data_IF_104318645190
#
_entry.id   IF_104318645190
#
_cell.length_a   1.000
_cell.length_b   1.000
_cell.length_c   1.000
_cell.angle_alpha   90.00
_cell.angle_beta   90.00
_cell.angle_gamma   90.00
#
_symmetry.space_group_name_H-M   'P 1'
#
loop_
_entity.id
_entity.type
_entity.pdbx_description
1 polymer ?
#
# COMPACT_ATOMS: atom_id res chain seq x y z
N UNK A 1 -22.75 -7.29 -0.01
CA UNK A 1 -23.32 -8.47 1.04
C UNK A 1 -22.45 -9.43 1.99
N UNK A 2 -22.42 -10.09 2.35
CA UNK A 2 -21.58 -9.98 3.57
C UNK A 2 -22.00 -11.63 4.16
N UNK A 3 -21.04 -12.18 4.78
CA UNK A 3 -21.20 -13.44 5.54
C UNK A 3 -20.14 -13.46 6.55
N UNK A 4 -21.14 -13.97 7.35
CA UNK A 4 -20.73 -13.76 8.96
C UNK A 4 -20.24 -15.46 9.66
N UNK A 5 -18.97 -15.57 10.08
CA UNK A 5 -18.53 -16.79 10.58
C UNK A 5 -18.63 -16.46 11.97
N UNK A 6 -18.79 -17.24 12.95
CA UNK A 6 -18.12 -17.07 14.36
C UNK A 6 -17.77 -17.92 15.16
N UNK A 7 -16.57 -17.40 15.66
CA UNK A 7 -15.68 -19.15 16.66
C UNK A 7 -16.67 -19.37 17.69
N UNK A 8 -16.15 -19.92 18.68
CA UNK A 8 -16.59 -20.53 19.99
C UNK A 8 -16.82 -19.49 20.89
N UNK A 9 -16.07 -18.89 20.99
CA UNK A 9 -16.38 -17.06 21.72
C UNK A 9 -16.89 -16.06 20.88
N UNK A 10 -17.99 -15.88 21.56
CA UNK A 10 -18.63 -14.53 20.28
C UNK A 10 -17.66 -13.22 20.44
N UNK A 11 -16.22 -13.33 21.12
CA UNK A 11 -15.73 -11.84 20.64
C UNK A 11 -14.92 -12.27 19.46
N UNK A 12 -14.68 -13.42 18.62
CA UNK A 12 -13.97 -13.69 17.93
C UNK A 12 -14.99 -13.82 16.22
N UNK A 13 -14.42 -12.96 15.72
CA UNK A 13 -15.32 -13.45 14.60
C UNK A 13 -14.15 -13.07 12.66
N UNK A 14 -14.89 -13.54 12.14
CA UNK A 14 -14.70 -13.73 10.17
C UNK A 14 -15.28 -13.56 9.74
N UNK A 15 -15.03 -11.71 9.35
CA UNK A 15 -16.71 -11.26 8.38
C UNK A 15 -16.04 -11.79 6.57
N UNK A 16 -16.64 -11.70 5.53
CA UNK A 16 -16.18 -11.97 4.65
C UNK A 16 -17.38 -10.32 3.94
N UNK A 17 -16.45 -9.71 3.32
CA UNK A 17 -17.13 -9.00 2.99
C UNK A 17 -17.07 -8.62 1.48
N UNK A 18 -18.00 -8.40 0.36
CA UNK A 18 -17.98 -8.09 -1.34
C UNK A 18 -18.63 -6.23 -0.87
N UNK A 19 -18.06 -5.48 -1.53
CA UNK A 19 -18.33 -4.09 -1.73
C UNK A 19 -18.74 -3.93 -3.30
N UNK A 20 -19.85 -3.14 -3.52
CA UNK A 20 -19.52 -2.78 -4.73
C UNK A 20 -19.41 -1.19 -4.71
N UNK A 21 -17.89 -0.67 -5.23
CA UNK A 21 -17.13 0.81 -5.13
C UNK A 21 -18.41 1.58 -6.61
N UNK A 22 -19.05 1.29 -7.08
CA UNK A 22 -19.32 1.56 -8.59
C UNK A 22 -19.53 3.39 -8.30
N UNK A 23 -20.19 3.64 -7.26
CA UNK A 23 -20.80 4.62 -7.02
C UNK A 23 -19.80 5.76 -5.81
N UNK A 24 -18.80 4.80 -5.60
CA UNK A 24 -17.94 5.68 -4.36
C UNK A 24 -17.07 6.18 -5.19
N UNK A 25 -16.32 7.30 -4.88
CA UNK A 25 -14.90 8.50 -4.92
C UNK A 25 -14.23 8.03 -3.92
N UNK A 26 -12.85 7.49 -4.74
CA UNK A 26 -11.80 6.77 -3.60
C UNK A 26 -10.54 7.97 -4.19
N UNK A 27 -10.12 8.80 -2.80
CA UNK A 27 -8.74 9.19 -2.76
C UNK A 27 -7.65 8.73 -2.18
N UNK A 28 -6.69 8.17 -2.93
CA UNK A 28 -5.30 7.45 -2.05
C UNK A 28 -4.06 8.64 -2.68
N UNK A 29 -4.14 9.87 -1.74
CA UNK A 29 -3.07 10.55 -2.50
C UNK A 29 -1.85 10.09 -2.13
N UNK A 30 -1.61 9.02 -1.32
CA UNK A 30 0.14 8.47 -1.54
C UNK A 30 0.38 7.56 -2.79
N UNK A 31 -0.37 7.18 -3.88
CA UNK A 31 -0.36 7.05 -4.94
C UNK A 31 -0.06 7.98 -5.88
N UNK A 32 -0.64 9.06 -5.65
CA UNK A 32 -1.35 10.14 -6.64
C UNK A 32 -2.43 10.03 -7.61
N UNK A 33 -3.74 9.56 -7.08
CA UNK A 33 -4.88 8.43 -7.40
C UNK A 33 -5.75 9.10 -6.93
N UNK A 34 -6.75 8.41 -7.93
CA UNK A 34 -8.32 9.01 -7.79
C UNK A 34 -9.20 8.18 -8.74
N UNK A 35 -10.85 7.59 -7.88
CA UNK A 35 -11.46 7.21 -8.88
C UNK A 35 -12.90 7.78 -8.44
N UNK A 36 -13.05 7.96 -9.51
CA UNK A 36 -14.51 9.19 -9.67
C UNK A 36 -15.56 8.28 -9.80
N UNK A 37 -16.92 8.77 -8.87
CA UNK A 37 -17.80 8.21 -9.43
C UNK A 37 -18.30 7.59 -10.68
N UNK A 38 -18.66 6.65 -10.60
CA UNK A 38 -19.48 5.98 -12.19
C UNK A 38 -18.26 5.34 -12.69
N UNK A 39 -16.92 5.08 -12.07
CA UNK A 39 -16.23 4.01 -12.20
C UNK A 39 -16.70 2.93 -11.78
N UNK A 40 -16.14 1.79 -12.86
CA UNK A 40 -16.44 0.09 -12.19
C UNK A 40 -15.51 0.63 -10.61
N UNK A 41 -16.04 -0.56 -9.71
CA UNK A 41 -15.23 -0.89 -8.51
C UNK A 41 -16.17 -1.83 -7.92
N UNK A 42 -15.07 -2.82 -7.50
CA UNK A 42 -15.10 -3.69 -6.32
C UNK A 42 -13.69 -3.83 -5.53
N UNK A 43 -14.58 -4.82 -4.34
CA UNK A 43 -13.83 -4.96 -2.93
C UNK A 43 -13.91 -6.22 -2.31
N UNK A 44 -13.59 -7.21 -2.53
CA UNK A 44 -14.00 -8.65 -1.42
C UNK A 44 -12.86 -8.55 -0.83
N UNK A 45 -12.57 -9.04 0.50
CA UNK A 45 -11.95 -9.23 1.38
C UNK A 45 -12.45 -10.01 2.86
N UNK A 46 -11.87 -10.42 3.50
CA UNK A 46 -11.83 -11.01 4.84
C UNK A 46 -11.48 -10.25 6.49
N UNK A 47 -12.51 -9.97 6.91
CA UNK A 47 -12.15 -9.35 8.06
C UNK A 47 -11.99 -10.70 9.40
N UNK A 48 -10.70 -10.36 10.04
CA UNK A 48 -10.13 -10.92 11.51
C UNK A 48 -10.63 -10.23 12.58
N UNK A 49 -11.47 -10.66 13.33
CA UNK A 49 -11.62 -10.02 14.29
C UNK A 49 -11.24 -10.89 15.83
N UNK A 50 -10.23 -10.78 16.42
CA UNK A 50 -9.62 -10.98 18.00
C UNK A 50 -10.36 -10.63 19.18
N UNK A 51 -11.15 -10.82 19.56
CA UNK A 51 -11.31 -10.30 21.31
C UNK A 51 -12.24 -8.49 20.92
N UNK A 52 -12.87 -8.74 19.76
CA UNK A 52 -13.22 -7.78 19.40
C UNK A 52 -12.60 -5.99 18.69
N UNK A 53 -11.14 -6.94 18.57
CA UNK A 53 -9.97 -6.09 17.86
C UNK A 53 -10.24 -6.53 16.45
N UNK A 54 -10.30 -5.90 15.29
CA UNK A 54 -9.39 -6.02 13.89
C UNK A 54 -7.58 -6.22 14.18
N UNK A 55 -7.44 -7.73 13.76
CA UNK A 55 -6.54 -8.40 13.55
C UNK A 55 -5.52 -8.29 12.78
N UNK A 56 -6.25 -8.82 11.06
CA UNK A 56 -6.11 -8.79 9.81
C UNK A 56 -7.18 -8.44 8.99
N UNK A 57 -7.33 -7.98 8.00
CA UNK A 57 -7.56 -7.80 6.67
C UNK A 57 -7.14 -8.55 5.71
N UNK A 58 -7.72 -9.77 5.14
CA UNK A 58 -6.92 -10.97 4.76
C UNK A 58 -7.61 -10.88 3.29
N UNK A 59 -7.75 -12.25 1.99
CA UNK A 59 -7.56 -11.83 0.73
C UNK A 59 -8.16 -10.65 0.20
N UNK A 60 -7.59 -9.57 0.42
CA UNK A 60 -8.06 -8.69 -0.46
C UNK A 60 -7.65 -8.42 -1.99
N UNK A 61 -8.97 -8.55 -2.33
CA UNK A 61 -9.24 -8.20 -3.96
C UNK A 61 -10.07 -6.95 -4.16
N UNK A 62 -8.76 -5.85 -4.76
CA UNK A 62 -9.69 -4.73 -5.22
C UNK A 62 -9.28 -4.40 -6.81
N UNK A 63 -10.51 -3.84 -7.19
CA UNK A 63 -10.48 -3.54 -8.41
C UNK A 63 -11.43 -1.92 -8.64
N UNK A 64 -10.81 -1.22 -8.55
CA UNK A 64 -11.26 0.18 -8.81
C UNK A 64 -10.97 1.48 -9.57
N UNK A 65 -11.42 1.28 -10.71
CA UNK A 65 -10.52 2.20 -11.71
C UNK A 65 -9.78 1.75 -12.63
N UNK A 66 -8.63 2.66 -12.57
CA UNK A 66 -7.15 1.69 -13.05
C UNK A 66 -6.60 1.04 -11.61
N UNK A 67 -6.74 1.21 -10.79
CA UNK A 67 -6.10 0.52 -9.57
C UNK A 67 -6.50 -1.03 -9.14
N UNK A 68 -5.72 -1.70 -8.97
CA UNK A 68 -5.67 -2.81 -8.60
C UNK A 68 -4.77 -3.40 -7.38
N UNK A 69 -5.85 -3.93 -6.70
CA UNK A 69 -4.74 -4.65 -5.76
C UNK A 69 -5.23 -6.06 -4.97
N UNK A 70 -3.98 -6.80 -4.87
CA UNK A 70 -4.19 -7.82 -3.94
C UNK A 70 -3.40 -8.24 -2.71
N UNK A 71 -3.47 -8.70 -1.38
CA UNK A 71 -3.06 -8.94 -0.18
C UNK A 71 -3.42 -8.88 0.82
N UNK A 72 -2.72 -8.66 1.69
CA UNK A 72 -3.37 -8.48 3.18
C UNK A 72 -2.60 -7.58 4.23
N UNK A 73 -3.25 -7.13 5.20
CA UNK A 73 -3.12 -6.16 6.15
C UNK A 73 -3.25 -7.08 7.16
N UNK A 74 -1.98 -6.50 8.18
CA UNK A 74 -1.99 -6.46 9.67
C UNK A 74 -1.94 -5.88 11.03
N UNK A 75 -2.83 -5.55 11.66
CA UNK A 75 -2.89 -5.18 13.12
C UNK A 75 -2.38 -5.85 14.22
N UNK A 76 -2.02 -5.02 15.62
CA UNK A 76 -1.12 -5.04 16.21
C UNK A 76 -1.18 -4.20 17.30
N UNK A 77 -0.34 -4.72 18.34
CA UNK A 77 0.11 -3.23 19.40
C UNK A 77 1.33 -3.28 18.40
N UNK A 78 1.80 -1.80 18.92
CA UNK A 78 2.78 -1.22 18.00
C UNK A 78 4.29 -0.92 19.18
N UNK A 79 5.20 -0.27 19.26
CA UNK A 79 6.42 -0.52 19.94
C UNK A 79 6.22 0.97 21.31
N UNK A 80 4.67 1.43 20.91
CA UNK A 80 5.04 3.03 21.44
C UNK A 80 3.26 2.73 22.15
N UNK A 81 3.20 1.20 22.03
CA UNK A 81 1.81 0.90 23.00
C UNK A 81 0.66 1.01 22.28
N UNK A 82 0.57 1.81 21.26
CA UNK A 82 -0.94 2.12 20.31
C UNK A 82 -0.72 1.19 19.49
N UNK A 83 -2.87 0.89 19.42
CA UNK A 83 -2.78 -0.47 18.23
C UNK A 83 -3.28 0.27 17.19
N UNK A 84 -2.76 -0.10 16.13
CA UNK A 84 -2.80 -0.03 15.05
C UNK A 84 -1.97 -0.86 13.83
N UNK A 85 -2.13 -0.36 12.44
CA UNK A 85 -1.30 -1.32 11.11
C UNK A 85 -0.24 -1.25 11.42
N UNK A 86 0.48 -3.07 11.51
CA UNK A 86 1.64 -3.14 11.79
C UNK A 86 2.61 -3.85 10.44
N UNK A 87 1.73 -4.47 9.90
CA UNK A 87 2.28 -4.64 8.63
C UNK A 87 0.83 -4.50 7.39
N UNK A 88 1.60 -4.22 5.96
CA UNK A 88 0.62 -4.47 4.30
C UNK A 88 1.70 -5.46 3.79
N UNK A 89 1.18 -6.78 3.20
CA UNK A 89 2.14 -6.95 2.19
C UNK A 89 1.05 -7.10 1.10
N UNK A 90 1.27 -6.88 -0.49
CA UNK A 90 0.78 -6.84 -1.34
C UNK A 90 1.12 -7.67 -2.12
N UNK A 91 0.54 -8.95 -2.96
CA UNK A 91 1.21 -9.78 -3.96
C UNK A 91 1.32 -8.69 -5.23
N UNK A 92 0.03 -8.19 -5.71
CA UNK A 92 0.00 -6.79 -6.69
C UNK A 92 -0.59 -5.96 -6.06
N UNK A 93 -0.06 -5.14 -6.44
CA UNK A 93 -0.29 -3.37 -6.75
C UNK A 93 0.09 -2.55 -8.13
N UNK A 94 -1.07 -2.28 -8.65
CA UNK A 94 -1.37 -1.26 -9.95
C UNK A 94 -1.71 0.30 -10.09
N UNK A 95 -1.58 0.63 -10.83
CA UNK A 95 -1.92 1.87 -11.15
C UNK A 95 -1.47 2.67 -11.96
N UNK A 96 -2.00 3.93 -12.79
CA UNK A 96 -1.45 4.44 -14.19
C UNK A 96 0.10 4.66 -13.59
N UNK A 97 0.70 4.13 -14.57
CA UNK A 97 2.09 3.99 -14.72
C UNK A 97 3.04 3.18 -13.76
N UNK A 98 2.33 2.37 -12.89
CA UNK A 98 3.03 1.76 -11.61
C UNK A 98 2.56 0.32 -11.95
N UNK A 99 3.36 -0.74 -11.67
CA UNK A 99 2.97 -2.35 -12.07
C UNK A 99 3.70 -3.04 -11.00
N UNK A 100 3.30 -3.18 -9.60
CA UNK A 100 4.21 -3.62 -8.45
C UNK A 100 3.57 -5.07 -8.48
N UNK A 101 4.67 -5.87 -8.61
CA UNK A 101 4.45 -7.32 -8.51
C UNK A 101 4.68 -7.78 -7.06
N UNK A 102 4.97 -6.88 -6.01
CA UNK A 102 5.26 -7.21 -4.62
C UNK A 102 5.66 -6.49 -3.54
N UNK A 103 4.88 -6.04 -2.41
CA UNK A 103 5.20 -5.17 -1.70
C UNK A 103 5.29 -5.45 -0.31
N UNK A 104 5.52 -5.21 0.93
CA UNK A 104 5.67 -4.94 1.93
C UNK A 104 5.95 -3.76 2.76
N UNK A 105 4.92 -3.38 3.27
CA UNK A 105 5.09 -2.10 4.54
C UNK A 105 5.41 -2.58 5.07
N UNK A 106 6.17 -2.31 6.62
CA UNK A 106 6.14 -2.64 7.75
C UNK A 106 6.28 -1.91 8.66
N UNK A 107 6.85 -1.30 9.47
CA UNK A 107 7.42 -0.75 10.56
C UNK A 107 8.91 -1.33 11.37
N UNK A 108 10.15 -0.67 11.49
CA UNK A 108 11.47 -0.79 11.81
C UNK A 108 11.38 -0.54 13.29
N UNK A 109 11.99 -0.76 14.35
CA UNK A 109 12.13 -0.88 15.62
C UNK A 109 12.11 0.79 16.45
N UNK A 110 12.41 1.37 15.68
CA UNK A 110 11.78 3.30 15.75
C UNK A 110 10.67 3.50 15.52
N UNK A 111 9.26 2.42 14.88
CA UNK A 111 8.35 2.49 14.31
C UNK A 111 8.13 3.69 12.85
N UNK A 112 9.21 3.90 12.06
CA UNK A 112 9.45 4.25 11.27
C UNK A 112 8.55 3.62 10.08
N UNK A 113 8.20 3.60 8.72
CA UNK A 113 7.39 2.87 7.27
C UNK A 113 9.08 2.30 7.02
N UNK A 114 8.89 1.21 6.84
CA UNK A 114 9.85 0.56 5.73
C UNK A 114 8.83 -0.43 4.86
N UNK A 115 9.68 0.17 3.30
CA UNK A 115 9.15 -0.15 2.23
C UNK A 115 9.92 -0.62 1.56
N UNK A 116 9.81 -2.41 1.16
CA UNK A 116 10.35 -3.42 0.17
C UNK A 116 9.34 -3.90 -0.85
N UNK A 117 10.03 -3.22 -1.91
CA UNK A 117 8.70 -3.56 -3.49
C UNK A 117 10.08 -4.11 -4.35
N UNK A 118 9.22 -4.77 -5.12
CA UNK A 118 9.39 -5.26 -6.48
C UNK A 118 8.82 -5.01 -7.84
N UNK A 119 9.28 -4.26 -8.80
CA UNK A 119 8.13 -4.14 -9.64
C UNK A 119 8.55 -3.72 -11.10
N UNK A 120 7.26 -4.75 -12.05
CA UNK A 120 7.78 -4.08 -13.59
C UNK A 120 8.14 -2.99 -14.02
N UNK A 121 7.27 -2.04 -13.09
CA UNK A 121 7.32 -0.72 -13.85
C UNK A 121 7.06 0.57 -12.50
N UNK A 122 7.83 1.64 -12.28
CA UNK A 122 7.18 2.33 -11.27
C UNK A 122 7.18 3.65 -11.97
N UNK A 123 6.65 4.70 -12.14
CA UNK A 123 6.41 6.00 -12.57
C UNK A 123 6.59 7.00 -11.31
N UNK A 124 7.76 7.60 -11.04
CA UNK A 124 8.42 8.71 -10.06
C UNK A 124 7.49 10.34 -10.10
N UNK A 125 7.23 10.32 -11.17
CA UNK A 125 6.98 11.54 -11.93
C UNK A 125 5.74 11.98 -11.25
N UNK A 126 4.54 11.41 -11.32
CA UNK A 126 3.59 11.92 -10.16
C UNK A 126 3.80 11.89 -8.36
N UNK A 127 4.72 11.03 -8.10
CA UNK A 127 4.75 10.48 -6.75
C UNK A 127 5.89 11.97 -6.23
N UNK A 128 6.63 12.61 -7.09
CA UNK A 128 7.37 14.04 -6.74
C UNK A 128 6.57 14.73 -6.50
N UNK A 129 5.30 15.34 -7.41
CA UNK A 129 5.01 16.46 -7.69
C UNK A 129 3.97 16.36 -5.91
N UNK A 130 3.01 15.13 -6.08
CA UNK A 130 2.55 15.10 -4.34
C UNK A 130 3.28 15.43 -3.31
N UNK A 131 3.04 16.55 -2.74
CA UNK A 131 3.93 17.37 -1.50
C UNK A 131 3.33 16.60 -0.38
N UNK A 132 1.79 16.18 -0.58
CA UNK A 132 1.46 15.65 0.89
C UNK A 132 1.83 14.23 1.47
N UNK A 133 2.98 13.57 0.86
CA UNK A 133 3.84 12.52 1.78
C UNK A 133 4.43 12.84 2.27
N UNK A 134 4.58 13.39 3.74
CA UNK A 134 5.64 13.29 4.58
C UNK A 134 5.22 14.38 5.10
N UNK A 135 4.38 14.80 5.89
CA UNK A 135 3.83 15.54 7.20
C UNK A 135 3.53 13.91 8.19
N UNK A 136 4.77 13.16 7.95
CA UNK A 136 4.76 12.00 9.31
C UNK A 136 5.75 11.51 10.21
N UNK A 137 5.73 10.09 9.93
CA UNK A 137 7.18 9.60 10.17
C UNK A 137 7.90 9.01 8.98
N UNK A 138 9.07 9.01 9.71
CA UNK A 138 10.71 9.05 8.37
C UNK A 138 10.08 7.39 7.77
N UNK A 139 10.32 7.64 6.94
CA UNK A 139 10.18 6.42 5.56
C UNK A 139 11.22 5.92 4.83
N UNK A 140 12.11 4.83 4.92
CA UNK A 140 12.69 3.86 4.13
C UNK A 140 12.11 3.26 3.41
N UNK A 141 13.10 2.62 2.20
CA UNK A 141 12.72 2.34 0.81
C UNK A 141 13.65 1.33 0.56
N UNK A 142 13.05 0.58 -0.50
CA UNK A 142 14.16 -0.55 -0.85
C UNK A 142 13.59 -1.60 -2.00
N UNK A 143 13.80 -1.05 -3.08
CA UNK A 143 12.55 -1.19 -4.51
C UNK A 143 13.73 -1.39 -5.67
N UNK A 144 13.27 -2.93 -6.35
CA UNK A 144 13.85 -3.37 -7.60
C UNK A 144 12.71 -3.13 -8.29
N UNK A 145 13.39 -2.73 -9.74
CA UNK A 145 12.74 -2.20 -10.77
C UNK A 145 13.01 -2.71 -11.83
N UNK A 146 12.27 -3.10 -12.69
CA UNK A 146 12.59 -3.56 -14.38
C UNK A 146 13.00 -1.96 -15.07
N UNK A 147 11.79 -1.26 -14.71
CA UNK A 147 11.86 0.53 -15.03
C UNK A 147 11.25 1.37 -14.00
N UNK A 148 12.28 2.12 -13.82
CA UNK A 148 11.84 3.20 -13.41
C UNK A 148 11.73 4.63 -14.13
N UNK A 149 10.02 5.26 -14.32
CA UNK A 149 10.41 6.52 -15.13
C UNK A 149 10.69 7.62 -14.06
N UNK A 150 11.74 8.35 -14.27
CA UNK A 150 12.27 9.05 -13.49
C UNK A 150 11.78 10.96 -13.80
N UNK A 151 11.11 10.95 -15.24
CA UNK A 151 10.97 12.38 -16.11
C UNK A 151 11.58 12.68 -16.95
N UNK A 152 11.45 13.35 -18.26
CA UNK A 152 11.83 13.81 -19.39
C UNK A 152 12.60 12.75 -20.40
N UNK A 153 11.55 11.63 -19.83
CA UNK A 153 11.84 10.58 -21.12
C UNK A 153 12.80 9.73 -20.46
N UNK A 154 13.34 9.78 -19.28
CA UNK A 154 14.87 9.25 -18.85
C UNK A 154 13.80 7.77 -18.15
N UNK A 155 14.20 6.25 -18.44
CA UNK A 155 13.92 5.65 -17.56
C UNK A 155 15.40 4.54 -17.22
N UNK A 156 15.05 4.02 -16.05
CA UNK A 156 15.98 3.53 -15.13
C UNK A 156 15.41 2.23 -15.02
N UNK A 157 17.06 1.10 -15.01
CA UNK A 157 16.23 -0.20 -14.40
C UNK A 157 17.71 -0.64 -13.27
N UNK A 158 16.96 -0.78 -11.91
CA UNK A 158 17.45 -1.79 -11.14
C UNK A 158 17.24 -1.30 -10.16
N UNK A 159 17.95 -1.13 -8.49
CA UNK A 159 17.85 -0.88 -7.57
C UNK A 159 17.85 0.45 -6.67
N UNK A 160 16.21 1.10 -6.02
CA UNK A 160 16.59 2.24 -5.48
C UNK A 160 16.03 2.47 -4.31
N UNK A 161 17.00 2.51 -3.23
CA UNK A 161 16.51 2.60 -1.98
C UNK A 161 17.06 4.47 -1.53
N UNK A 162 16.77 4.37 -0.07
CA UNK A 162 17.13 5.56 -0.07
C UNK A 162 16.11 5.73 1.78
N UNK A 163 15.67 6.88 2.05
CA UNK A 163 14.76 7.36 3.19
C UNK A 163 14.65 8.96 2.71
N UNK A 164 13.67 9.00 4.03
CA UNK A 164 12.73 10.54 3.88
C UNK A 164 12.55 10.39 5.13
N UNK A 165 12.92 11.63 6.01
CA UNK A 165 12.56 12.37 7.37
C UNK A 165 11.42 12.94 7.31
N UNK A 166 10.60 12.93 8.40
CA UNK A 166 9.25 13.03 8.06
C UNK A 166 9.10 14.88 8.55
N UNK A 167 10.01 15.29 8.64
CA UNK A 167 9.24 16.95 8.25
C UNK A 167 10.75 17.67 7.25
N UNK A 168 11.50 16.81 6.52
CA UNK A 168 12.42 17.59 5.71
C UNK A 168 13.01 16.51 4.60
N UNK A 169 14.12 17.10 4.00
CA UNK A 169 14.59 16.17 2.85
C UNK A 169 14.76 15.19 3.28
N UNK A 170 15.41 13.66 2.12
CA UNK A 170 15.33 12.47 2.18
C UNK A 170 16.53 12.39 1.66
N UNK A 171 17.45 11.35 1.36
CA UNK A 171 18.41 11.05 0.24
C UNK A 171 17.89 9.55 -0.17
N UNK A 172 18.23 9.47 -1.70
CA UNK A 172 17.93 8.12 -2.22
C UNK A 172 19.09 8.11 -3.02
N UNK A 173 19.57 6.80 -3.29
CA UNK A 173 20.79 6.04 -3.93
C UNK A 173 19.76 5.06 -4.84
N UNK A 174 20.92 5.35 -6.45
CA UNK A 174 20.33 4.38 -7.43
C UNK A 174 21.43 3.44 -7.52
N UNK A 175 21.80 2.27 -7.97
CA UNK A 175 22.13 1.43 -8.49
C UNK A 175 21.31 0.62 -9.75
N UNK A 176 22.04 0.73 -11.30
CA UNK A 176 21.61 0.12 -12.02
C UNK A 176 21.64 0.42 -13.62
N UNK A 177 21.39 0.48 -14.59
CA UNK A 177 21.62 0.81 -15.89
C UNK A 177 20.28 1.81 -15.87
N UNK A 178 21.01 2.84 -17.33
CA UNK A 178 19.76 3.86 -18.17
C UNK A 178 19.30 2.87 -19.07
N UNK A 179 18.21 2.85 -19.32
CA UNK A 179 17.50 2.27 -20.40
C UNK A 179 16.76 3.48 -21.62
#
# INVERSE_FOLDING_TARGET
>A
TYELATGSDLTDFEVALALDLNDASIDVPALAWVKLPAEQGRLTTRLILRHGKLVSIEDIDLAAGSLEASGQVDFGQRGDGSFGMTQAVFERLTWPGNDITTMTLSRDENENWVIEAEAAQIDLVPLRRNRGIGEGRPVSFDILADQIFVGDGISLSGHLSGNKAGSGGGEASFSGNLI
#
